data_IF_387719054146
#
_entry.id   IF_387719054146
#
_cell.length_a   1.000
_cell.length_b   1.000
_cell.length_c   1.000
_cell.angle_alpha   90.00
_cell.angle_beta   90.00
_cell.angle_gamma   90.00
#
_symmetry.space_group_name_H-M   'P 1'
#
loop_
_entity.id
_entity.type
_entity.pdbx_description
1 polymer ?
#
# COMPACT_ATOMS: atom_id res chain seq x y z
N UNK A 1 5.03 5.45 30.50
CA UNK A 1 4.57 6.63 29.81
C UNK A 1 5.34 6.61 28.13
N UNK A 2 4.55 6.53 27.43
CA UNK A 2 4.68 6.95 25.88
C UNK A 2 4.17 5.65 25.02
N UNK A 3 3.33 5.28 25.52
CA UNK A 3 2.01 3.97 24.95
C UNK A 3 1.20 4.52 24.00
N UNK A 4 0.64 5.73 24.33
CA UNK A 4 -0.77 6.10 23.88
C UNK A 4 -0.51 6.22 22.22
N UNK A 5 0.91 7.10 21.60
CA UNK A 5 0.87 7.73 20.58
C UNK A 5 2.15 6.72 19.44
N UNK A 6 1.62 5.33 20.16
CA UNK A 6 2.22 4.54 18.61
C UNK A 6 1.35 4.35 17.46
N UNK A 7 1.77 4.69 16.71
CA UNK A 7 1.42 4.30 15.53
C UNK A 7 1.37 3.10 14.16
N UNK A 8 0.79 3.19 13.20
CA UNK A 8 1.17 1.94 12.60
C UNK A 8 2.25 1.91 11.96
N UNK A 9 3.30 3.31 11.57
CA UNK A 9 4.79 3.16 11.34
C UNK A 9 5.61 2.70 12.16
N UNK A 10 5.73 3.11 13.25
CA UNK A 10 5.98 2.48 14.77
C UNK A 10 5.80 0.57 14.54
N UNK A 11 4.85 0.07 14.66
CA UNK A 11 4.55 -1.05 14.72
C UNK A 11 5.36 -2.19 13.85
N UNK A 12 4.84 -1.27 12.41
CA UNK A 12 5.56 -2.16 11.21
C UNK A 12 7.35 -1.90 11.38
N UNK A 13 7.69 -0.74 11.65
CA UNK A 13 9.40 -0.71 11.98
C UNK A 13 9.83 -1.66 12.90
N UNK A 14 9.50 -1.87 13.90
CA UNK A 14 9.77 -2.38 14.70
C UNK A 14 9.78 -4.10 14.90
N UNK A 15 8.48 -4.47 13.51
CA UNK A 15 8.51 -5.73 12.95
C UNK A 15 9.64 -6.53 12.37
N UNK A 16 10.35 -5.45 11.67
CA UNK A 16 11.94 -5.25 10.83
C UNK A 16 12.66 -5.80 11.64
N UNK A 17 12.82 -5.42 13.06
CA UNK A 17 14.32 -5.85 13.74
C UNK A 17 14.10 -7.07 13.97
N UNK A 18 15.58 -7.62 13.80
CA UNK A 18 16.23 -8.81 14.29
C UNK A 18 17.33 -8.93 14.75
N UNK A 19 17.47 -9.53 15.31
CA UNK A 19 18.62 -10.08 16.67
C UNK A 19 19.78 -8.92 15.62
N UNK A 20 19.83 -9.11 14.57
CA UNK A 20 21.35 -8.70 13.97
C UNK A 20 21.35 -7.20 13.77
N UNK A 21 19.69 -6.63 13.74
CA UNK A 21 19.74 -5.30 13.02
C UNK A 21 20.40 -4.38 13.80
N UNK A 22 21.36 -3.62 12.73
CA UNK A 22 22.05 -2.24 13.41
C UNK A 22 21.63 -1.00 12.95
N UNK A 23 21.80 -0.18 13.67
CA UNK A 23 21.59 1.20 13.08
C UNK A 23 21.73 1.88 11.69
N UNK A 24 23.10 1.20 11.05
CA UNK A 24 23.68 2.14 10.00
C UNK A 24 22.81 0.82 8.70
N UNK A 25 22.39 -0.04 8.93
CA UNK A 25 21.53 -1.13 8.23
C UNK A 25 19.73 -0.63 8.17
N UNK A 26 19.38 -0.30 9.41
CA UNK A 26 18.13 0.00 9.44
C UNK A 26 17.39 0.92 8.62
N UNK A 27 17.80 1.93 8.03
CA UNK A 27 17.26 2.76 6.84
C UNK A 27 16.95 1.99 5.62
N UNK A 28 18.03 0.83 4.88
CA UNK A 28 17.86 -0.07 3.97
C UNK A 28 16.12 -1.26 4.13
N UNK A 29 16.73 -1.60 5.69
CA UNK A 29 15.54 -2.49 6.24
C UNK A 29 14.05 -1.90 5.87
N UNK A 30 13.70 -0.69 6.06
CA UNK A 30 12.85 0.26 6.10
C UNK A 30 12.20 0.96 4.35
N UNK A 31 13.04 1.00 3.42
CA UNK A 31 13.45 1.82 2.19
C UNK A 31 13.45 3.02 2.02
N UNK A 32 14.47 3.46 3.26
CA UNK A 32 14.43 4.97 3.74
C UNK A 32 16.43 5.25 3.70
N UNK A 33 16.42 6.51 3.49
CA UNK A 33 17.70 6.61 3.71
C UNK A 33 18.25 6.32 4.98
N UNK A 34 20.16 6.62 4.83
CA UNK A 34 20.26 6.17 6.69
C UNK A 34 19.83 7.31 7.43
N UNK A 35 19.55 8.38 6.84
CA UNK A 35 19.03 9.62 7.60
C UNK A 35 17.49 9.23 8.04
N UNK A 36 17.44 8.79 7.56
CA UNK A 36 15.35 8.76 7.65
C UNK A 36 15.26 7.64 8.49
N UNK A 37 16.15 6.67 8.27
CA UNK A 37 16.49 5.75 8.73
C UNK A 37 16.45 5.52 11.06
N UNK A 38 17.73 6.58 10.64
CA UNK A 38 17.83 7.11 12.36
C UNK A 38 17.19 8.08 12.52
N UNK A 39 16.72 8.88 11.95
CA UNK A 39 15.26 9.24 12.66
C UNK A 39 14.13 8.99 13.65
N UNK A 40 13.77 7.68 12.42
CA UNK A 40 13.08 6.70 12.78
C UNK A 40 13.12 6.06 14.09
N UNK A 41 14.57 5.58 13.87
CA UNK A 41 15.34 4.99 15.22
C UNK A 41 14.87 5.39 16.74
N UNK A 42 15.26 6.80 16.01
CA UNK A 42 15.42 8.04 17.33
C UNK A 42 14.13 7.75 18.34
N UNK A 43 13.18 8.02 17.19
CA UNK A 43 11.44 8.02 17.72
C UNK A 43 11.16 7.07 18.52
N UNK A 44 11.72 5.81 17.69
CA UNK A 44 11.66 4.43 18.60
C UNK A 44 11.69 4.44 19.97
N UNK A 45 12.80 4.93 19.99
CA UNK A 45 13.95 4.86 21.06
C UNK A 45 13.38 6.01 22.25
N UNK A 46 12.56 6.82 21.64
CA UNK A 46 12.03 8.05 22.43
C UNK A 46 10.65 7.23 22.95
N UNK A 47 10.39 6.59 22.09
CA UNK A 47 8.68 5.68 22.28
C UNK A 47 8.89 4.54 23.19
N UNK A 48 10.03 4.24 23.52
CA UNK A 48 10.77 3.30 24.90
C UNK A 48 10.41 1.85 23.83
N UNK A 49 10.28 1.73 23.10
CA UNK A 49 10.55 0.29 21.69
C UNK A 49 11.14 -0.29 21.33
N UNK A 50 12.59 0.19 21.25
CA UNK A 50 13.48 -0.14 21.06
C UNK A 50 15.01 0.44 22.20
N UNK A 51 15.84 0.14 22.02
CA UNK A 51 17.61 0.43 22.62
C UNK A 51 18.52 0.07 21.60
N UNK A 52 19.11 0.87 21.89
CA UNK A 52 21.00 0.61 21.38
C UNK A 52 21.49 -0.14 22.47
N UNK A 53 22.46 -1.45 21.68
CA UNK A 53 23.76 -2.06 22.46
C UNK A 53 24.77 -0.81 21.95
N UNK A 54 25.20 0.36 22.57
CA UNK A 54 26.77 0.66 22.56
C UNK A 54 27.69 -0.54 22.77
N UNK A 55 28.28 -1.32 21.42
CA UNK A 55 29.11 -1.79 21.20
C UNK A 55 30.27 -1.21 20.96
N UNK A 56 31.34 -0.40 21.97
CA UNK A 56 32.47 0.41 21.18
C UNK A 56 33.55 -0.60 21.58
N UNK A 57 34.61 -1.07 20.21
CA UNK A 57 34.42 -0.44 19.20
C UNK A 57 33.49 -1.11 18.21
N UNK A 58 32.64 -0.71 17.45
CA UNK A 58 31.38 -1.71 16.55
C UNK A 58 30.36 -0.80 16.38
N UNK A 59 29.78 -1.36 15.47
CA UNK A 59 28.14 -0.83 14.91
C UNK A 59 26.89 -0.46 16.29
N UNK A 60 26.17 0.38 15.98
CA UNK A 60 25.26 0.14 17.63
C UNK A 60 24.12 -0.78 17.05
N UNK A 61 23.82 -2.00 17.93
CA UNK A 61 23.03 -2.66 17.52
C UNK A 61 21.65 -2.12 18.51
N UNK A 62 20.56 -2.67 17.53
CA UNK A 62 19.32 -2.07 17.60
C UNK A 62 18.63 -3.48 18.15
N UNK A 63 17.48 -2.97 19.63
CA UNK A 63 17.19 -4.38 20.53
C UNK A 63 15.91 -3.90 20.60
N UNK A 64 15.02 -4.86 20.29
CA UNK A 64 13.29 -4.73 21.31
C UNK A 64 13.51 -4.85 22.66
N UNK A 65 12.80 -3.79 23.05
CA UNK A 65 12.27 -3.67 24.64
C UNK A 65 11.67 -4.53 24.87
N UNK A 66 11.09 -5.04 26.34
CA UNK A 66 9.85 -5.59 26.66
C UNK A 66 8.58 -4.99 26.09
N UNK A 67 8.30 -3.66 26.04
CA UNK A 67 7.21 -3.14 25.54
C UNK A 67 7.14 -3.45 23.88
N UNK A 68 8.36 -2.99 23.32
CA UNK A 68 8.63 -3.61 22.08
C UNK A 68 7.83 -4.85 21.41
N UNK A 69 8.15 -6.10 22.76
CA UNK A 69 7.93 -7.28 21.88
C UNK A 69 6.62 -7.27 22.41
N UNK A 70 6.09 -6.87 23.50
CA UNK A 70 4.51 -6.80 24.41
C UNK A 70 3.96 -6.25 23.27
N UNK A 71 3.92 -5.21 22.36
CA UNK A 71 3.13 -4.28 21.40
C UNK A 71 3.43 -5.35 20.47
N UNK A 72 4.21 -6.50 19.80
CA UNK A 72 4.36 -6.90 18.63
C UNK A 72 3.60 -8.47 18.78
N UNK A 73 3.72 -8.80 20.26
CA UNK A 73 2.17 -9.99 20.67
C UNK A 73 0.93 -9.69 20.83
N UNK A 74 0.74 -8.18 21.35
CA UNK A 74 -0.09 -8.03 20.99
C UNK A 74 -1.09 -7.82 19.64
N UNK A 75 -0.06 -7.20 18.87
CA UNK A 75 -0.50 -6.70 17.28
C UNK A 75 -0.54 -8.19 16.57
N UNK A 76 0.16 -9.58 17.64
CA UNK A 76 -0.01 -10.87 16.10
C UNK A 76 -1.56 -11.41 16.97
N UNK A 77 -1.34 -11.24 18.38
CA UNK A 77 -2.80 -11.77 19.17
C UNK A 77 -4.30 -11.10 18.17
N UNK A 78 -4.25 -9.57 18.34
CA UNK A 78 -5.05 -9.21 17.46
C UNK A 78 -4.80 -9.40 16.06
N UNK A 79 -4.00 -9.71 15.19
CA UNK A 79 -4.29 -10.54 14.13
C UNK A 79 -5.11 -11.77 13.70
N UNK A 80 -5.42 -12.31 14.89
CA UNK A 80 -5.80 -13.27 14.66
C UNK A 80 -7.52 -13.27 15.30
N UNK A 81 -8.06 -12.42 15.81
CA UNK A 81 -9.26 -12.21 16.02
C UNK A 81 -10.09 -12.10 14.19
N UNK A 82 -11.36 -12.68 14.56
CA UNK A 82 -12.19 -12.39 13.60
C UNK A 82 -12.47 -10.84 12.71
N UNK A 83 -12.61 -11.04 11.63
CA UNK A 83 -12.91 -10.01 10.77
C UNK A 83 -14.33 -8.98 11.28
N UNK A 84 -14.10 -7.96 12.12
CA UNK A 84 -15.19 -7.14 12.11
C UNK A 84 -15.54 -6.03 11.77
N UNK A 85 -16.67 -5.21 12.48
CA UNK A 85 -17.38 -4.12 11.40
C UNK A 85 -16.64 -2.62 10.64
N UNK A 86 -15.52 -3.07 12.44
CA UNK A 86 -14.50 -1.62 12.18
C UNK A 86 -13.75 -1.67 11.07
N UNK A 87 -13.18 -3.41 11.13
CA UNK A 87 -12.39 -3.62 9.83
C UNK A 87 -13.25 -3.41 8.46
N UNK A 88 -14.08 -3.09 8.43
CA UNK A 88 -15.11 -2.95 7.03
C UNK A 88 -14.90 -1.84 6.98
N UNK A 89 -15.11 -0.69 8.03
CA UNK A 89 -15.43 0.76 8.14
C UNK A 89 -13.87 1.05 7.77
N UNK A 90 -12.78 0.38 8.13
CA UNK A 90 -11.70 0.87 7.68
C UNK A 90 -11.30 0.34 6.01
N UNK A 91 -11.38 -0.39 5.93
CA UNK A 91 -11.36 -0.66 4.43
C UNK A 91 -12.21 -0.11 3.46
N UNK A 92 -13.57 0.39 3.73
CA UNK A 92 -14.18 1.27 3.21
C UNK A 92 -13.69 3.05 3.08
N UNK A 93 -13.16 3.77 4.30
CA UNK A 93 -12.33 5.30 4.08
C UNK A 93 -11.18 4.28 2.88
N UNK A 94 -10.44 3.52 3.05
CA UNK A 94 -8.77 3.28 2.27
C UNK A 94 -8.95 3.22 1.01
N UNK A 95 -10.85 2.73 0.96
CA UNK A 95 -11.28 2.47 -0.83
C UNK A 95 -11.61 3.94 -0.96
N UNK A 96 -11.86 4.96 -0.46
CA UNK A 96 -12.54 6.30 -0.53
C UNK A 96 -10.59 7.48 -1.09
N UNK A 97 -9.83 6.29 -1.06
CA UNK A 97 -8.81 7.22 -1.36
C UNK A 97 -7.60 7.61 -0.48
N UNK A 98 -8.36 7.51 1.02
CA UNK A 98 -7.89 7.86 2.45
C UNK A 98 -6.25 6.67 2.11
N UNK A 99 -4.90 6.96 2.02
CA UNK A 99 -3.76 5.78 2.06
C UNK A 99 -2.90 5.92 2.93
N UNK A 100 -2.65 7.39 3.81
CA UNK A 100 -1.98 7.73 5.27
C UNK A 100 -2.74 6.97 6.40
N UNK A 101 -2.32 6.13 7.40
CA UNK A 101 -2.60 5.82 8.63
C UNK A 101 -3.06 7.03 9.62
N UNK A 102 -2.35 8.53 9.66
CA UNK A 102 -2.57 9.32 10.23
C UNK A 102 -3.99 10.14 9.83
N UNK A 103 -3.89 10.59 8.61
CA UNK A 103 -5.53 10.63 8.01
C UNK A 103 -6.69 9.75 8.35
N UNK A 104 -6.71 8.41 7.96
CA UNK A 104 -7.28 7.49 8.59
C UNK A 104 -7.69 7.73 9.62
N UNK A 105 -6.61 7.65 10.78
CA UNK A 105 -7.15 7.45 12.58
C UNK A 105 -8.27 8.75 12.81
N UNK A 106 -7.84 10.11 12.04
CA UNK A 106 -8.61 11.43 11.96
C UNK A 106 -9.92 11.13 11.95
N UNK A 107 -10.31 10.72 10.65
CA UNK A 107 -11.41 10.26 9.85
C UNK A 107 -12.43 9.30 10.64
N UNK A 108 -11.89 8.40 11.45
CA UNK A 108 -12.36 6.97 12.27
C UNK A 108 -12.46 7.42 13.68
N UNK A 109 -11.73 8.45 14.44
CA UNK A 109 -11.89 9.22 15.29
C UNK A 109 -11.31 8.08 16.42
N UNK A 110 -9.99 7.39 15.75
CA UNK A 110 -9.43 6.41 16.47
C UNK A 110 -8.00 6.98 16.87
N UNK A 111 -7.70 6.11 17.99
CA UNK A 111 -6.44 6.41 18.96
C UNK A 111 -5.01 5.59 18.00
N UNK A 112 -4.05 6.39 18.01
CA UNK A 112 -2.88 5.87 17.15
C UNK A 112 -2.87 4.58 17.13
N UNK A 113 -2.51 3.85 18.41
CA UNK A 113 -2.61 2.43 18.87
C UNK A 113 -3.45 1.48 18.36
N UNK A 114 -4.46 2.04 18.73
CA UNK A 114 -5.97 0.97 18.26
C UNK A 114 -5.85 0.75 16.65
N UNK A 115 -5.90 1.79 15.68
CA UNK A 115 -5.69 1.78 14.39
C UNK A 115 -4.40 0.63 14.02
N UNK A 116 -3.50 1.18 14.68
CA UNK A 116 -2.04 0.38 14.50
C UNK A 116 -1.86 -1.05 14.44
N UNK A 117 -2.89 -1.55 15.89
CA UNK A 117 -3.34 -2.98 16.16
C UNK A 117 -4.24 -3.38 14.77
N UNK A 118 -5.20 -2.96 14.55
CA UNK A 118 -6.52 -3.04 13.31
C UNK A 118 -6.06 -3.01 11.79
N UNK A 119 -4.46 -1.94 11.46
CA UNK A 119 -4.32 -2.02 10.31
C UNK A 119 -3.03 -3.17 10.45
N UNK A 120 -2.19 -3.52 11.17
CA UNK A 120 -1.43 -4.74 11.48
C UNK A 120 -2.27 -6.14 11.33
N UNK A 121 -3.55 -5.97 12.11
CA UNK A 121 -4.26 -7.48 11.90
C UNK A 121 -4.63 -7.57 9.91
N UNK A 122 -5.29 -6.14 9.97
CA UNK A 122 -5.81 -6.17 8.23
C UNK A 122 -4.59 -6.93 7.25
N UNK A 123 -3.25 -6.68 7.18
CA UNK A 123 -1.95 -6.67 6.85
C UNK A 123 -2.00 -8.07 6.73
N UNK A 124 -1.79 -8.89 8.07
CA UNK A 124 -1.69 -9.94 8.56
C UNK A 124 -3.04 -10.89 7.51
N UNK A 125 -4.35 -10.13 7.69
CA UNK A 125 -5.36 -11.26 6.37
C UNK A 125 -5.14 -10.94 5.43
N UNK A 126 -4.36 -10.25 4.80
CA UNK A 126 -3.99 -9.69 3.15
C UNK A 126 -5.51 -8.68 2.88
N UNK A 127 -5.73 -8.12 3.56
CA UNK A 127 -7.01 -7.57 2.96
C UNK A 127 -6.34 -5.85 2.88
N UNK A 128 -4.87 -5.61 3.30
CA UNK A 128 -3.99 -4.61 3.21
C UNK A 128 -2.99 -4.86 2.69
N UNK A 129 -2.39 -3.84 1.96
CA UNK A 129 -0.84 -4.31 1.88
C UNK A 129 0.03 -2.77 2.16
N UNK A 130 1.19 -2.44 2.19
CA UNK A 130 2.05 -1.20 3.16
C UNK A 130 3.17 -1.16 2.26
N UNK A 131 3.65 0.01 1.98
CA UNK A 131 5.12 0.51 1.30
C UNK A 131 5.32 0.69 2.46
N UNK A 132 6.83 1.07 2.66
CA UNK A 132 7.48 1.73 3.86
C UNK A 132 8.49 2.42 2.59
N UNK A 133 8.55 4.01 2.68
CA UNK A 133 9.27 4.96 1.30
C UNK A 133 9.47 6.10 2.31
N UNK A 134 10.68 6.46 2.15
CA UNK A 134 11.55 7.54 2.89
C UNK A 134 11.08 8.00 4.18
N UNK A 135 10.77 6.75 5.46
CA UNK A 135 10.32 7.07 6.31
C UNK A 135 8.79 7.26 6.61
N UNK A 136 8.09 7.35 5.86
CA UNK A 136 6.51 7.07 5.47
C UNK A 136 6.22 5.64 4.84
N UNK A 137 4.97 5.80 5.67
CA UNK A 137 3.97 4.36 5.17
C UNK A 137 2.62 4.69 4.62
N UNK A 138 2.60 4.00 3.59
CA UNK A 138 1.26 3.89 2.36
C UNK A 138 0.51 2.51 2.59
N UNK A 139 -1.05 3.09 2.73
CA UNK A 139 -1.71 1.81 2.69
C UNK A 139 -2.30 1.66 1.52
N UNK A 140 -2.35 0.41 0.58
CA UNK A 140 -2.95 0.22 -0.26
C UNK A 140 -3.76 -1.16 0.05
N UNK A 141 -5.39 -1.68 -0.84
CA UNK A 141 -6.31 -2.60 -0.38
C UNK A 141 -5.41 -3.55 -1.28
N UNK A 142 -5.67 -5.03 -1.00
CA UNK A 142 -5.75 -6.11 -2.08
C UNK A 142 -7.22 -6.09 -2.73
N UNK A 143 -6.85 -7.10 -3.36
CA UNK A 143 -8.01 -7.51 -4.18
C UNK A 143 -9.16 -8.13 -3.04
N UNK A 144 -8.67 -8.66 -2.26
CA UNK A 144 -9.38 -9.36 -0.78
C UNK A 144 -9.86 -8.09 -0.51
N UNK A 145 -9.14 -7.31 0.08
CA UNK A 145 -9.19 -5.95 0.61
C UNK A 145 -10.72 -5.19 0.12
N UNK A 146 -10.35 -5.30 -1.49
CA UNK A 146 -11.08 -4.11 -2.17
C UNK A 146 -12.57 -5.33 -2.33
N UNK A 147 -12.93 -6.24 -2.20
CA UNK A 147 -14.23 -7.16 -1.96
C UNK A 147 -14.68 -7.08 -1.13
N UNK A 148 -13.54 -7.33 0.19
CA UNK A 148 -14.86 -7.13 1.48
C UNK A 148 -15.36 -5.80 1.92
N UNK A 149 -15.19 -4.85 0.82
CA UNK A 149 -15.65 -3.47 0.73
C UNK A 149 -17.47 -3.59 0.33
N UNK A 150 -18.31 -3.07 1.39
CA UNK A 150 -19.59 -3.32 0.76
C UNK A 150 -19.68 -1.97 -0.49
N UNK A 151 -20.03 -2.79 -2.11
CA UNK A 151 -19.73 -1.68 -2.97
C UNK A 151 -20.91 -1.13 -2.51
N UNK A 152 -20.60 0.78 -2.53
CA UNK A 152 -21.76 1.88 -2.08
C UNK A 152 -22.68 1.60 -3.13
N UNK A 153 -23.81 1.17 -3.09
CA UNK A 153 -24.80 1.07 -3.81
C UNK A 153 -25.04 2.93 -4.09
N UNK A 154 -24.65 3.13 -5.10
CA UNK A 154 -24.34 4.86 -5.25
C UNK A 154 -23.58 5.17 -6.61
N UNK A 155 -22.71 4.75 -6.88
CA UNK A 155 -22.24 4.64 -8.44
C UNK A 155 -22.70 3.53 -9.41
N UNK A 156 -23.81 4.67 -9.96
CA UNK A 156 -24.49 4.16 -10.75
C UNK A 156 -23.43 4.02 -11.81
N UNK A 157 -23.04 3.38 -12.48
CA UNK A 157 -22.67 3.10 -13.64
C UNK A 157 -23.70 4.20 -15.08
N UNK A 158 -23.48 4.89 -15.38
CA UNK A 158 -24.05 5.54 -16.02
C UNK A 158 -23.60 5.18 -17.57
N UNK A 159 -23.97 4.43 -17.46
CA UNK A 159 -24.10 3.65 -19.25
C UNK A 159 -25.72 4.29 -19.92
N UNK A 160 -25.08 5.77 -20.52
CA UNK A 160 -25.66 6.32 -21.44
C UNK A 160 -26.11 5.85 -22.35
N UNK A 161 -27.27 5.37 -22.49
CA UNK A 161 -27.75 4.79 -24.08
C UNK A 161 -27.36 5.83 -25.09
N UNK A 162 -26.86 5.62 -26.01
CA UNK A 162 -26.94 7.03 -27.24
C UNK A 162 -28.03 6.22 -28.29
N UNK A 163 -29.40 7.00 -28.02
CA UNK A 163 -30.18 7.12 -29.03
C UNK A 163 -30.01 7.63 -30.22
N UNK A 164 -30.08 7.08 -31.20
CA UNK A 164 -30.16 7.23 -32.71
C UNK A 164 -31.37 8.46 -33.17
N UNK A 165 -30.77 9.28 -34.00
CA UNK A 165 -31.54 10.04 -34.44
C UNK A 165 -31.10 10.49 -35.59
N UNK A 166 -31.60 10.47 -36.89
CA UNK A 166 -31.03 11.42 -38.21
C UNK A 166 -32.25 12.49 -38.90
N UNK A 167 -31.42 13.48 -39.07
CA UNK A 167 -31.99 13.93 -40.24
C UNK A 167 -32.60 15.38 -40.05
N UNK A 168 -31.44 16.51 -40.70
CA UNK A 168 -31.89 17.16 -42.00
C UNK A 168 -31.83 18.35 -41.42
N UNK A 169 -31.70 19.74 -42.22
CA UNK A 169 -31.73 21.16 -42.72
C UNK A 169 -31.58 22.06 -41.97
N UNK A 170 -30.29 22.98 -42.50
CA UNK A 170 -29.68 24.14 -42.43
C UNK A 170 -30.89 25.66 -42.81
N UNK A 171 -30.15 26.69 -42.88
CA UNK A 171 -29.11 27.62 -42.09
C UNK A 171 -29.65 29.05 -41.87
N UNK A 172 -29.16 29.96 -40.95
CA UNK A 172 -28.36 31.42 -41.10
C UNK A 172 -27.07 31.90 -39.58
N UNK A 173 -26.29 31.93 -39.96
CA UNK A 173 -25.41 32.96 -40.42
C UNK A 173 -25.25 34.15 -38.83
N UNK A 174 -23.93 34.73 -39.00
CA UNK A 174 -23.34 35.62 -37.86
C UNK A 174 -22.47 34.80 -36.96
N UNK A 175 -21.66 34.60 -36.69
CA UNK A 175 -20.29 35.06 -37.16
C UNK A 175 -19.10 35.23 -35.58
N UNK A 176 -17.97 34.62 -36.35
CA UNK A 176 -16.65 35.00 -35.57
C UNK A 176 -16.40 34.76 -34.07
N UNK A 177 -15.44 34.27 -33.26
CA UNK A 177 -14.22 34.10 -33.68
C UNK A 177 -13.31 32.69 -32.80
N UNK A 178 -13.00 31.53 -33.43
CA UNK A 178 -11.37 31.88 -33.66
C UNK A 178 -10.44 30.87 -32.62
N UNK A 179 -10.35 29.86 -31.70
CA UNK A 179 -9.64 29.42 -31.45
C UNK A 179 -9.04 28.01 -32.03
N UNK A 180 -8.68 27.89 -32.91
CA UNK A 180 -7.64 26.47 -33.42
C UNK A 180 -7.20 25.95 -32.24
N UNK A 181 -6.90 24.42 -32.01
CA UNK A 181 -5.93 23.49 -32.59
C UNK A 181 -6.43 22.20 -31.96
N UNK A 182 -6.14 21.48 -32.84
CA UNK A 182 -6.02 20.31 -33.46
C UNK A 182 -6.74 19.12 -32.56
N UNK A 183 -7.74 18.29 -32.83
CA UNK A 183 -8.03 17.05 -33.01
C UNK A 183 -6.95 15.97 -33.61
N UNK A 184 -6.13 15.62 -33.27
CA UNK A 184 -5.08 14.59 -33.72
C UNK A 184 -6.01 13.25 -33.54
N UNK A 185 -6.62 13.01 -34.56
CA UNK A 185 -6.63 11.33 -34.81
C UNK A 185 -5.72 10.48 -34.96
N UNK A 186 -4.90 9.65 -34.58
CA UNK A 186 -4.10 9.03 -34.48
C UNK A 186 -4.71 7.37 -34.45
N UNK A 187 -5.17 7.03 -35.94
CA UNK A 187 -5.66 5.83 -35.96
C UNK A 187 -4.38 4.72 -35.95
N UNK A 188 -4.67 3.54 -35.33
CA UNK A 188 -3.48 2.20 -35.33
C UNK A 188 -2.58 2.04 -34.16
N UNK A 189 -2.03 1.56 -33.63
CA UNK A 189 -1.95 -0.02 -34.27
C UNK A 189 -1.70 -0.70 -33.42
N UNK A 190 -3.10 -1.85 -33.11
CA UNK A 190 -2.88 -3.01 -32.58
C UNK A 190 -2.12 -4.12 -32.93
N UNK A 191 -1.58 -5.15 -32.03
CA UNK A 191 -1.31 -5.79 -32.38
C UNK A 191 0.48 -6.21 -32.89
N UNK A 192 1.89 -6.22 -32.52
CA UNK A 192 2.74 -6.50 -32.57
C UNK A 192 3.49 -6.85 -31.27
N UNK A 193 3.39 -5.80 -29.99
CA UNK A 193 3.92 -6.27 -29.06
C UNK A 193 3.41 -7.52 -27.65
N UNK A 194 1.99 -7.28 -28.18
CA UNK A 194 1.37 -8.88 -27.23
C UNK A 194 1.49 -9.71 -27.84
N UNK A 195 1.37 -9.63 -29.53
CA UNK A 195 2.12 -11.10 -30.00
C UNK A 195 4.07 -11.44 -30.11
N UNK A 196 4.69 -10.53 -29.22
CA UNK A 196 5.61 -10.88 -29.20
C UNK A 196 5.75 -11.32 -27.84
N UNK A 197 5.23 -10.87 -26.65
CA UNK A 197 4.94 -11.68 -25.00
C UNK A 197 4.25 -12.90 -25.18
N UNK A 198 3.69 -12.99 -25.66
CA UNK A 198 3.04 -14.30 -26.15
C UNK A 198 3.88 -15.27 -26.31
N UNK A 199 4.61 -14.91 -27.83
CA UNK A 199 5.93 -15.58 -28.45
C UNK A 199 6.69 -16.04 -27.27
N UNK A 200 7.31 -14.77 -26.32
CA UNK A 200 8.28 -14.80 -25.28
C UNK A 200 8.02 -16.38 -23.77
N UNK A 201 6.66 -16.00 -23.62
CA UNK A 201 6.22 -16.79 -22.79
C UNK A 201 6.08 -18.27 -23.35
N UNK A 202 5.49 -18.72 -24.49
CA UNK A 202 5.58 -20.06 -25.16
C UNK A 202 7.02 -20.71 -25.70
N UNK A 203 7.88 -19.57 -25.38
CA UNK A 203 9.40 -20.43 -25.59
C UNK A 203 9.64 -20.89 -24.26
N UNK A 204 9.69 -20.17 -23.10
CA UNK A 204 10.03 -19.96 -21.73
C UNK A 204 9.27 -21.43 -21.52
N UNK A 205 7.72 -21.42 -21.15
CA UNK A 205 6.95 -22.41 -20.78
C UNK A 205 7.83 -24.11 -21.82
N UNK A 206 7.86 -23.84 -23.00
CA UNK A 206 8.53 -25.29 -23.86
C UNK A 206 10.20 -25.44 -22.99
N UNK A 207 10.85 -24.60 -23.17
CA UNK A 207 12.39 -24.70 -22.35
C UNK A 207 12.38 -25.82 -21.33
N UNK A 208 10.88 -24.58 -20.34
CA UNK A 208 11.30 -25.49 -18.58
C UNK A 208 10.41 -26.94 -18.97
N UNK A 209 9.61 -27.58 -20.15
CA UNK A 209 9.14 -28.71 -20.53
C UNK A 209 10.04 -29.63 -20.72
N UNK A 210 11.34 -29.39 -21.68
CA UNK A 210 12.34 -29.48 -22.04
C UNK A 210 13.32 -29.76 -21.23
N UNK A 211 13.66 -28.99 -20.17
CA UNK A 211 14.48 -28.89 -19.10
C UNK A 211 13.71 -30.34 -18.13
N UNK A 212 12.46 -30.21 -18.06
CA UNK A 212 11.72 -31.04 -17.14
C UNK A 212 12.01 -32.58 -17.36
N UNK A 213 12.33 -32.92 -19.03
CA UNK A 213 11.79 -33.85 -19.63
C UNK A 213 13.14 -34.68 -19.78
N UNK A 214 14.65 -33.89 -19.96
CA UNK A 214 15.72 -34.37 -19.67
C UNK A 214 16.11 -34.70 -18.21
N UNK A 215 15.15 -33.92 -17.65
CA UNK A 215 15.78 -34.80 -15.96
C UNK A 215 15.52 -35.75 -14.97
N UNK A 216 14.63 -36.57 -15.98
CA UNK A 216 14.10 -38.24 -15.52
C UNK A 216 14.82 -38.56 -16.80
#
# INVERSE_FOLDING_TARGET
>A
MASDDIDFMDLVCITKITPDTVLEKFGGLINASFFDGSKVAGTLKQKGLIDFSASYPGPSKMLLTDDGKKLIDEANAKSTEPFDDLDKTILAQLSGGRRNPSELGASLNLRPKDLALRLYKLSKQEYITYELKNGGIEIMLTEKGFLAVPKAQGMQQTTQPSAQQAGAAEPTDHGLEAQAAQNVKVHGKGSKMATIILAIVLIIIIVFALYYKHLI
#
